data_IF_159102779257
#
_entry.id   IF_159102779257
#
_cell.length_a   1.000
_cell.length_b   1.000
_cell.length_c   1.000
_cell.angle_alpha   90.00
_cell.angle_beta   90.00
_cell.angle_gamma   90.00
#
_symmetry.space_group_name_H-M   'P 1'
#
loop_
_entity.id
_entity.type
_entity.pdbx_description
1 polymer ?
#
# COMPACT_ATOMS: atom_id res chain seq x y z
N UNK A 1 -74.15 -31.82 -29.58
CA UNK A 1 -73.23 -31.69 -28.98
C UNK A 1 -71.79 -31.83 -29.24
N UNK A 2 -70.67 -30.99 -28.55
CA UNK A 2 -68.93 -30.95 -28.78
C UNK A 2 -69.16 -29.66 -29.15
N UNK A 3 -69.08 -28.53 -28.81
CA UNK A 3 -68.72 -27.21 -29.42
C UNK A 3 -67.59 -26.45 -28.10
N UNK A 4 -66.62 -27.54 -27.10
CA UNK A 4 -65.70 -27.16 -26.07
C UNK A 4 -64.30 -27.86 -26.44
N UNK A 5 -63.46 -27.55 -27.48
CA UNK A 5 -62.01 -27.98 -27.82
C UNK A 5 -61.39 -27.22 -28.33
N UNK A 6 -61.67 -25.86 -28.58
CA UNK A 6 -60.93 -24.66 -29.04
C UNK A 6 -60.36 -23.46 -28.12
N UNK A 7 -60.67 -23.40 -26.78
CA UNK A 7 -59.97 -22.75 -25.59
C UNK A 7 -58.95 -23.19 -25.33
N UNK A 8 -58.52 -24.48 -25.34
CA UNK A 8 -57.53 -25.19 -24.43
C UNK A 8 -56.14 -25.10 -25.82
N UNK A 9 -55.95 -24.85 -26.72
CA UNK A 9 -54.70 -24.53 -27.04
C UNK A 9 -54.16 -23.50 -27.12
N UNK A 10 -55.25 -21.95 -27.71
CA UNK A 10 -54.86 -20.69 -26.69
C UNK A 10 -54.24 -20.52 -25.30
N UNK A 11 -54.74 -21.15 -24.34
CA UNK A 11 -54.53 -20.91 -23.69
C UNK A 11 -52.97 -21.62 -22.96
N UNK A 12 -53.11 -22.45 -23.66
CA UNK A 12 -51.49 -23.48 -23.31
C UNK A 12 -50.30 -22.39 -24.44
N UNK A 13 -50.85 -22.05 -25.24
CA UNK A 13 -49.37 -21.11 -25.59
C UNK A 13 -49.59 -19.74 -25.32
N UNK A 14 -50.12 -19.14 -24.08
CA UNK A 14 -50.34 -18.42 -23.73
C UNK A 14 -49.96 -18.48 -22.70
N UNK A 15 -49.96 -19.07 -21.93
CA UNK A 15 -49.06 -19.62 -20.54
C UNK A 15 -47.77 -20.18 -20.96
N UNK A 16 -47.35 -21.06 -21.86
CA UNK A 16 -46.04 -20.76 -22.53
C UNK A 16 -45.18 -20.04 -22.95
N UNK A 17 -45.87 -18.71 -23.42
CA UNK A 17 -45.76 -17.14 -24.14
C UNK A 17 -45.18 -16.76 -22.53
N UNK A 18 -46.13 -16.76 -21.50
CA UNK A 18 -45.86 -16.11 -20.17
C UNK A 18 -43.97 -16.72 -19.25
N UNK A 19 -44.54 -18.26 -19.20
CA UNK A 19 -43.44 -18.90 -18.60
C UNK A 19 -42.06 -18.45 -19.33
N UNK A 20 -42.21 -18.27 -20.83
CA UNK A 20 -40.89 -18.30 -21.66
C UNK A 20 -40.80 -16.86 -21.25
N UNK A 21 -41.70 -15.88 -21.16
CA UNK A 21 -41.20 -13.96 -20.83
C UNK A 21 -40.49 -14.51 -19.53
N UNK A 22 -41.12 -14.91 -18.04
CA UNK A 22 -40.63 -15.02 -17.06
C UNK A 22 -39.36 -15.57 -16.91
N UNK A 23 -38.86 -16.79 -17.57
CA UNK A 23 -37.59 -16.98 -17.68
C UNK A 23 -36.82 -16.18 -18.17
N UNK A 24 -36.67 -15.79 -19.06
CA UNK A 24 -35.77 -14.59 -19.72
C UNK A 24 -35.20 -13.23 -18.76
N UNK A 25 -36.63 -12.96 -17.87
CA UNK A 25 -36.43 -11.61 -17.29
C UNK A 25 -35.71 -12.45 -15.84
N UNK A 26 -35.59 -14.11 -15.64
CA UNK A 26 -34.88 -14.30 -14.47
C UNK A 26 -33.50 -14.51 -14.94
N UNK A 27 -32.91 -14.90 -16.20
CA UNK A 27 -32.05 -15.23 -16.28
C UNK A 27 -31.54 -13.80 -16.21
N UNK A 28 -31.89 -12.50 -16.76
CA UNK A 28 -31.55 -11.37 -16.84
C UNK A 28 -30.95 -10.54 -15.57
N UNK A 29 -31.70 -10.73 -14.43
CA UNK A 29 -31.65 -10.59 -13.13
C UNK A 29 -30.90 -11.10 -12.71
N UNK A 30 -30.36 -12.38 -12.80
CA UNK A 30 -29.21 -13.32 -11.77
C UNK A 30 -27.51 -12.79 -12.76
N UNK A 31 -27.69 -12.53 -14.26
CA UNK A 31 -26.88 -11.88 -14.61
C UNK A 31 -26.63 -10.83 -14.24
N UNK A 32 -27.41 -9.63 -13.96
CA UNK A 32 -27.40 -7.94 -13.17
C UNK A 32 -26.59 -8.76 -11.73
N UNK A 33 -27.28 -9.68 -11.15
CA UNK A 33 -26.88 -9.55 -9.45
C UNK A 33 -25.34 -10.33 -10.18
N UNK A 34 -25.00 -11.23 -10.51
CA UNK A 34 -23.41 -11.72 -10.67
C UNK A 34 -22.41 -10.62 -11.10
N UNK A 35 -23.14 -9.84 -11.92
CA UNK A 35 -21.75 -8.85 -12.44
C UNK A 35 -21.65 -7.60 -11.16
N UNK A 36 -22.71 -7.43 -10.41
CA UNK A 36 -22.96 -6.75 -9.18
C UNK A 36 -21.95 -7.34 -7.93
N UNK A 37 -22.06 -8.28 -7.62
CA UNK A 37 -21.75 -9.35 -6.48
C UNK A 37 -19.89 -8.89 -6.68
N UNK A 38 -19.83 -9.24 -8.19
CA UNK A 38 -18.15 -9.56 -8.87
C UNK A 38 -17.52 -7.94 -8.60
N UNK A 39 -18.12 -6.67 -9.17
CA UNK A 39 -18.10 -5.58 -8.71
C UNK A 39 -18.01 -5.34 -7.16
N UNK A 40 -18.38 -5.43 -6.27
CA UNK A 40 -18.70 -5.32 -4.67
C UNK A 40 -17.61 -6.05 -4.16
N UNK A 41 -17.07 -7.53 -4.42
CA UNK A 41 -15.74 -7.99 -4.32
C UNK A 41 -14.37 -7.25 -4.95
N UNK A 42 -14.62 -6.82 -6.05
CA UNK A 42 -13.51 -5.94 -6.33
C UNK A 42 -12.99 -4.92 -5.40
N UNK A 43 -14.30 -4.25 -5.25
CA UNK A 43 -14.14 -2.59 -4.50
C UNK A 43 -13.65 -3.33 -3.23
N UNK A 44 -13.94 -4.17 -2.15
CA UNK A 44 -13.81 -4.61 -1.07
C UNK A 44 -11.59 -5.07 -1.03
N UNK A 45 -11.43 -5.51 -1.86
CA UNK A 45 -10.33 -5.88 -2.18
C UNK A 45 -9.07 -4.62 -2.54
N UNK A 46 -9.94 -3.50 -3.28
CA UNK A 46 -9.43 -2.61 -3.43
C UNK A 46 -9.27 -1.61 -2.41
N UNK A 47 -10.43 -1.68 -1.46
CA UNK A 47 -10.24 -0.65 0.01
C UNK A 47 -9.01 -1.67 0.80
N UNK A 48 -9.24 -2.66 1.12
CA UNK A 48 -8.10 -3.51 1.60
C UNK A 48 -6.85 -2.99 1.63
N UNK A 49 -6.24 -2.97 0.12
CA UNK A 49 -5.07 -2.47 -0.42
C UNK A 49 -4.88 -1.15 -0.53
N UNK A 50 -5.42 -0.25 -0.19
CA UNK A 50 -5.50 1.21 -0.15
C UNK A 50 -5.24 1.21 1.73
N UNK A 51 -5.89 0.83 2.39
CA UNK A 51 -5.76 0.51 3.94
C UNK A 51 -4.57 -0.10 4.41
N UNK A 52 -4.20 -1.27 3.85
CA UNK A 52 -2.54 -1.50 4.17
C UNK A 52 -1.57 -0.62 3.42
N UNK A 53 -1.60 0.25 2.20
CA UNK A 53 -0.93 1.05 2.31
C UNK A 53 -0.59 2.23 3.11
N UNK A 54 -1.99 2.80 3.22
CA UNK A 54 -1.91 3.74 4.48
C UNK A 54 -1.66 3.64 5.80
N UNK A 55 -1.64 2.26 5.74
CA UNK A 55 -1.41 1.80 7.24
C UNK A 55 0.52 1.95 7.09
N UNK A 56 0.83 1.54 6.21
CA UNK A 56 2.18 1.40 5.74
C UNK A 56 3.13 2.84 5.88
N UNK A 57 2.36 3.86 5.29
CA UNK A 57 3.08 5.09 5.05
C UNK A 57 2.69 5.97 5.97
N UNK A 58 1.18 5.78 6.87
CA UNK A 58 1.44 6.17 8.71
C UNK A 58 2.21 5.52 9.75
N UNK A 59 2.93 4.77 9.37
CA UNK A 59 3.76 4.16 10.38
C UNK A 59 5.61 4.54 10.30
N UNK A 60 5.23 5.37 9.03
CA UNK A 60 7.10 5.79 8.45
C UNK A 60 6.98 7.36 9.35
N UNK A 61 8.15 8.08 9.55
CA UNK A 61 8.07 9.61 10.01
C UNK A 61 7.97 10.57 8.44
N UNK A 62 7.71 11.33 9.13
CA UNK A 62 7.31 12.34 8.54
C UNK A 62 8.67 12.96 7.43
N UNK A 63 9.51 13.18 8.44
CA UNK A 63 11.00 13.40 7.84
C UNK A 63 12.17 12.91 8.85
N UNK A 64 12.95 12.46 7.32
CA UNK A 64 14.51 11.68 7.95
C UNK A 64 14.37 12.42 8.91
N UNK A 65 15.10 12.38 9.89
CA UNK A 65 15.69 12.69 11.15
C UNK A 65 17.02 12.69 10.31
N UNK A 66 17.52 13.48 9.93
CA UNK A 66 18.78 13.61 9.64
C UNK A 66 19.83 13.83 11.19
N UNK A 67 20.27 12.89 11.82
CA UNK A 67 21.31 12.67 12.53
C UNK A 67 22.38 14.13 12.10
N UNK A 68 22.22 15.17 12.45
CA UNK A 68 23.01 16.32 12.24
C UNK A 68 24.53 16.64 13.28
N UNK A 69 25.43 15.23 12.74
CA UNK A 69 26.26 15.35 14.15
C UNK A 69 26.86 14.20 13.69
N UNK A 70 28.43 14.36 13.50
CA UNK A 70 29.20 13.27 13.56
C UNK A 70 29.39 12.45 15.03
N UNK A 71 28.57 12.97 16.20
CA UNK A 71 28.44 12.44 17.09
C UNK A 71 27.55 11.24 17.38
N UNK A 72 28.41 10.05 17.17
CA UNK A 72 27.51 8.59 17.49
C UNK A 72 26.91 8.40 16.91
N UNK A 73 27.47 7.70 15.76
CA UNK A 73 26.24 6.77 15.09
C UNK A 73 25.52 5.45 16.08
N UNK A 74 26.18 4.50 17.19
CA UNK A 74 25.45 3.92 17.88
C UNK A 74 25.69 4.19 19.48
N UNK A 75 25.04 5.66 19.87
CA UNK A 75 25.81 6.43 21.36
C UNK A 75 27.26 6.25 21.84
N UNK A 76 27.87 5.90 20.71
CA UNK A 76 29.17 5.48 20.99
C UNK A 76 29.88 6.90 20.41
N UNK A 77 30.21 7.57 21.41
CA UNK A 77 30.85 8.74 20.70
C UNK A 77 31.99 8.24 20.29
N UNK A 78 32.42 9.11 18.95
CA UNK A 78 33.26 8.36 17.85
C UNK A 78 33.97 10.02 18.61
N UNK A 79 34.85 9.84 19.59
CA UNK A 79 35.74 10.74 19.96
C UNK A 79 37.06 10.33 19.68
N UNK A 80 37.08 10.92 18.18
CA UNK A 80 38.52 11.01 17.18
C UNK A 80 39.49 12.16 17.48
N UNK A 81 39.49 11.81 19.41
CA UNK A 81 41.07 12.26 19.75
C UNK A 81 41.87 11.92 18.37
N UNK A 82 42.61 12.43 17.50
CA UNK A 82 43.70 11.96 16.33
C UNK A 82 45.09 11.38 17.32
N UNK A 83 44.55 10.58 17.69
CA UNK A 83 46.22 9.72 18.22
C UNK A 83 46.20 8.62 17.24
N UNK A 84 46.92 8.67 16.55
CA UNK A 84 46.82 7.56 15.68
C UNK A 84 47.61 6.22 16.34
N UNK A 85 47.42 5.70 17.36
CA UNK A 85 47.43 4.41 17.77
C UNK A 85 48.39 3.52 16.26
N UNK A 86 49.49 3.34 16.49
CA UNK A 86 49.72 1.70 15.50
C UNK A 86 49.09 1.05 15.74
N UNK A 87 48.40 0.58 14.41
CA UNK A 87 47.40 -0.38 14.30
C UNK A 87 48.32 -1.60 14.85
N UNK A 88 47.75 -2.44 15.69
CA UNK A 88 47.84 -3.72 16.20
C UNK A 88 48.48 -4.60 14.49
N UNK A 89 49.77 -5.37 14.57
CA UNK A 89 49.91 -6.06 13.43
C UNK A 89 49.08 -7.24 13.70
N UNK A 90 48.43 -7.36 12.64
CA UNK A 90 47.79 -8.77 12.00
C UNK A 90 46.88 -9.44 13.04
N UNK A 91 45.40 -8.96 13.11
CA UNK A 91 44.44 -9.78 13.64
C UNK A 91 44.27 -10.93 12.80
N UNK A 92 44.11 -11.91 12.95
CA UNK A 92 44.25 -13.32 12.40
C UNK A 92 42.80 -13.30 11.94
N UNK A 93 42.69 -13.38 10.91
CA UNK A 93 40.95 -13.27 10.15
C UNK A 93 40.17 -14.19 10.25
N UNK A 94 40.33 -15.53 10.70
CA UNK A 94 39.89 -16.25 11.34
C UNK A 94 38.67 -17.12 11.87
N UNK A 95 38.29 -15.70 12.62
CA UNK A 95 37.61 -15.79 13.89
C UNK A 95 36.25 -14.72 14.08
N UNK A 96 35.86 -13.97 12.46
CA UNK A 96 34.94 -13.56 12.67
C UNK A 96 33.51 -14.42 12.65
N UNK A 97 32.96 -14.41 13.71
CA UNK A 97 31.75 -15.20 14.07
C UNK A 97 30.99 -14.53 12.79
N UNK A 98 30.16 -16.13 12.61
CA UNK A 98 29.18 -15.95 11.31
C UNK A 98 28.10 -14.72 11.43
N UNK A 99 27.33 -14.75 12.49
CA UNK A 99 26.56 -13.62 12.87
C UNK A 99 27.05 -12.07 12.78
N UNK A 100 28.47 -11.94 12.85
CA UNK A 100 29.08 -10.69 12.97
C UNK A 100 28.78 -10.23 11.31
N UNK A 101 29.40 -11.69 10.65
CA UNK A 101 29.94 -12.00 9.21
C UNK A 101 28.37 -11.32 8.33
N UNK A 102 27.43 -11.74 9.08
CA UNK A 102 26.23 -12.16 8.22
C UNK A 102 25.76 -9.82 8.61
N UNK A 103 25.95 -9.23 9.99
CA UNK A 103 26.37 -7.84 10.29
C UNK A 103 27.07 -6.90 8.91
N UNK A 104 28.07 -7.92 8.95
CA UNK A 104 29.36 -6.78 8.11
C UNK A 104 29.08 -7.18 6.61
N UNK A 105 29.01 -8.16 6.31
CA UNK A 105 28.62 -8.53 4.58
C UNK A 105 27.11 -7.75 4.60
N UNK A 106 26.33 -7.61 5.52
CA UNK A 106 25.12 -6.62 5.45
C UNK A 106 24.44 -7.71 4.94
N UNK A 107 23.92 -8.56 5.61
CA UNK A 107 22.38 -9.65 5.17
C UNK A 107 21.63 -8.69 4.23
N UNK A 108 21.60 -8.90 2.80
CA UNK A 108 21.46 -6.96 2.46
C UNK A 108 19.89 -7.18 2.46
N UNK A 109 20.33 -5.85 2.88
CA UNK A 109 18.42 -4.49 3.12
C UNK A 109 18.09 -4.99 1.79
N UNK A 110 17.09 -5.93 1.69
CA UNK A 110 16.34 -6.31 0.17
C UNK A 110 16.52 -4.61 -0.53
N UNK A 111 17.64 -4.77 -1.59
CA UNK A 111 18.18 -3.68 -2.87
C UNK A 111 16.69 -3.54 -3.28
N UNK A 112 15.85 -3.97 -2.95
CA UNK A 112 14.48 -3.55 -3.67
C UNK A 112 13.19 -3.81 -3.09
N UNK A 113 12.38 -3.16 -3.40
CA UNK A 113 11.05 -2.37 -2.66
C UNK A 113 11.42 -1.48 -1.71
N UNK A 114 10.33 -1.65 -0.74
CA UNK A 114 9.74 -0.13 0.73
C UNK A 114 10.57 -0.69 1.64
N UNK A 115 11.41 -0.95 1.84
CA UNK A 115 11.94 -1.36 3.27
C UNK A 115 13.04 -0.37 3.56
N UNK A 116 13.40 -0.05 2.46
CA UNK A 116 14.34 1.19 2.14
C UNK A 116 13.53 2.53 2.06
N UNK A 117 12.14 2.96 2.56
CA UNK A 117 11.22 4.11 2.51
C UNK A 117 11.44 4.32 4.12
N UNK A 118 12.38 5.17 4.73
CA UNK A 118 12.88 5.75 5.57
C UNK A 118 11.58 6.80 6.35
N UNK A 119 11.29 7.38 5.27
CA UNK A 119 10.23 8.65 4.81
C UNK A 119 9.07 8.73 4.14
N UNK A 120 7.88 9.55 4.71
CA UNK A 120 6.77 9.49 3.82
C UNK A 120 7.29 10.18 2.39
N UNK A 121 7.92 10.82 2.39
CA UNK A 121 8.28 11.57 1.18
C UNK A 121 8.80 10.28 -0.12
N UNK A 122 9.79 9.55 0.75
CA UNK A 122 10.28 8.34 -0.16
C UNK A 122 8.79 7.51 -0.90
N UNK A 123 7.78 8.21 -0.76
CA UNK A 123 6.99 7.06 -1.61
C UNK A 123 5.80 8.34 -2.74
N UNK A 124 6.92 9.32 -2.62
CA UNK A 124 6.16 10.30 -3.76
C UNK A 124 6.78 9.62 -5.33
N UNK A 125 5.28 9.79 -5.81
CA UNK A 125 4.85 9.29 -7.65
C UNK A 125 4.94 7.58 -7.12
N UNK A 126 5.42 7.12 -6.10
CA UNK A 126 5.20 5.52 -6.20
C UNK A 126 4.04 4.99 -6.91
N UNK A 127 4.74 3.85 -7.90
CA UNK A 127 3.87 2.77 -8.32
C UNK A 127 4.71 1.50 -8.45
N UNK A 128 3.04 0.63 -8.39
CA UNK A 128 3.44 -0.48 -8.38
C UNK A 128 2.17 -1.40 -9.09
N UNK A 129 2.91 -2.66 -9.71
CA UNK A 129 2.08 -3.53 -10.28
C UNK A 129 3.01 -4.80 -10.96
N UNK A 130 2.37 -6.35 -10.56
CA UNK A 130 1.61 -5.95 -9.65
C UNK A 130 1.75 -5.52 -8.52
N UNK A 131 0.70 -5.52 -7.00
CA UNK A 131 0.92 -5.29 -5.69
C UNK A 131 2.13 -6.22 -5.06
N UNK A 132 2.55 -5.65 -4.14
CA UNK A 132 3.88 -6.14 -3.31
C UNK A 132 3.52 -6.02 -2.02
N UNK A 133 3.75 -6.52 -1.25
CA UNK A 133 4.25 -6.63 0.21
C UNK A 133 5.43 -5.73 0.35
N UNK A 134 5.66 -4.94 1.49
CA UNK A 134 6.91 -3.94 1.71
C UNK A 134 8.11 -4.49 1.54
N UNK A 135 8.17 -5.96 2.18
CA UNK A 135 9.48 -6.75 1.59
C UNK A 135 9.33 -6.93 -0.10
N UNK A 136 8.51 -6.60 -0.88
CA UNK A 136 9.12 -6.78 -1.96
C UNK A 136 8.08 -8.34 -2.61
N UNK A 137 7.71 -9.21 -1.53
CA UNK A 137 6.73 -10.33 -1.98
C UNK A 137 5.99 -10.03 -2.79
N UNK A 138 5.57 -11.10 -3.79
CA UNK A 138 3.85 -10.61 -4.58
C UNK A 138 2.81 -11.07 -3.28
N UNK A 139 1.81 -10.40 -3.55
CA UNK A 139 0.38 -10.96 -2.91
C UNK A 139 -0.75 -11.27 -3.68
N UNK A 140 -0.38 -12.54 -2.74
CA UNK A 140 -1.49 -13.51 -3.37
C UNK A 140 -3.19 -12.67 -3.31
N UNK A 141 -3.88 -12.97 -5.11
CA UNK A 141 -5.46 -12.78 -5.33
C UNK A 141 -5.14 -11.47 -6.10
N UNK A 142 -3.81 -10.61 -6.33
CA UNK A 142 -3.92 -9.66 -7.40
C UNK A 142 -3.03 -10.07 -8.50
N UNK A 143 -3.79 -10.43 -8.92
CA UNK A 143 -3.38 -10.18 -10.96
C UNK A 143 -2.41 -8.86 -11.31
N UNK A 144 -1.94 -9.23 -12.20
CA UNK A 144 -0.82 -7.90 -13.20
C UNK A 144 -1.82 -7.16 -14.16
N UNK A 145 -3.34 -6.98 -13.68
CA UNK A 145 -4.31 -6.13 -13.85
C UNK A 145 -4.05 -5.24 -12.82
N UNK A 146 -3.71 -4.86 -11.79
CA UNK A 146 -3.87 -4.40 -10.07
C UNK A 146 -2.78 -3.70 -10.00
N UNK A 147 -3.15 -1.93 -10.25
CA UNK A 147 -1.70 -1.15 -9.66
C UNK A 147 -2.31 -0.78 -8.35
N UNK A 148 -1.32 -0.42 -7.94
CA UNK A 148 -1.38 0.87 -6.49
C UNK A 148 -0.18 1.85 -7.15
N UNK A 149 -0.32 3.43 -6.53
CA UNK A 149 -0.39 4.64 -6.98
C UNK A 149 -0.15 5.10 -5.58
N UNK A 150 0.58 6.11 -4.73
CA UNK A 150 0.68 6.80 -4.11
C UNK A 150 1.22 8.20 -4.70
N UNK A 151 0.38 9.07 -4.24
CA UNK A 151 1.19 10.81 -4.82
C UNK A 151 1.50 11.24 -3.06
N UNK A 152 2.59 12.16 -3.17
CA UNK A 152 2.88 12.51 -1.71
C UNK A 152 2.85 13.99 -1.86
N UNK A 153 2.90 15.00 -1.41
CA UNK A 153 2.67 16.82 -2.17
C UNK A 153 2.78 17.18 -0.88
N UNK A 154 3.73 18.00 -0.61
CA UNK A 154 4.42 19.09 0.87
C UNK A 154 3.22 19.73 0.77
N UNK A 155 2.30 20.23 1.72
CA UNK A 155 1.60 20.84 2.00
C UNK A 155 1.86 21.81 3.12
N UNK A 156 0.93 23.25 3.29
CA UNK A 156 1.36 24.57 4.40
C UNK A 156 0.43 23.96 4.91
N UNK A 157 0.36 23.73 6.33
CA UNK A 157 -0.25 22.98 7.73
C UNK A 157 -1.29 23.88 8.21
N UNK A 158 -1.18 25.11 7.77
CA UNK A 158 -2.68 26.55 7.97
C UNK A 158 -3.57 26.91 6.91
N UNK A 159 -3.33 26.15 5.64
CA UNK A 159 -3.65 26.44 4.23
C UNK A 159 -3.96 25.56 3.40
N UNK A 160 -3.74 24.46 3.63
CA UNK A 160 -3.16 23.41 2.75
C UNK A 160 -2.93 23.19 1.67
N UNK A 161 -2.19 24.45 1.40
CA UNK A 161 -1.69 24.89 0.09
C UNK A 161 -0.35 24.38 -0.55
N UNK A 162 -0.12 23.83 -1.69
CA UNK A 162 1.38 22.80 -1.82
C UNK A 162 3.04 24.72 -1.78
N UNK A 163 3.58 23.87 -0.74
CA UNK A 163 4.23 24.83 0.22
C UNK A 163 5.55 25.13 -0.92
N UNK A 164 5.69 24.13 -1.57
CA UNK A 164 7.23 24.12 -2.50
C UNK A 164 8.57 23.88 -2.04
N UNK A 165 8.64 23.78 -0.75
CA UNK A 165 9.38 23.74 0.08
C UNK A 165 10.42 22.50 0.03
N UNK A 166 11.55 22.30 -0.03
CA UNK A 166 12.13 21.19 0.05
C UNK A 166 12.36 20.41 1.37
N UNK A 167 11.67 20.58 2.45
CA UNK A 167 11.44 20.47 3.38
C UNK A 167 10.11 20.32 4.48
N UNK A 168 8.93 20.22 3.77
CA UNK A 168 7.25 20.42 4.32
C UNK A 168 7.48 19.90 5.69
N UNK A 169 6.83 20.41 6.40
CA UNK A 169 6.39 19.99 8.27
C UNK A 169 5.27 18.95 7.88
N UNK A 170 4.79 19.00 6.74
CA UNK A 170 3.09 18.53 6.51
C UNK A 170 3.21 17.93 5.26
N UNK A 171 2.46 16.77 4.80
CA UNK A 171 2.40 15.93 3.27
C UNK A 171 0.78 15.79 3.61
N UNK A 172 0.34 16.20 2.27
CA UNK A 172 -1.41 15.64 1.62
C UNK A 172 -0.58 13.92 1.20
N UNK A 173 -1.10 13.04 1.07
CA UNK A 173 -0.93 11.46 0.60
C UNK A 173 -1.95 11.23 0.29
N UNK A 174 -2.11 10.97 -1.29
CA UNK A 174 -3.35 9.85 -2.01
C UNK A 174 -2.66 8.61 -2.35
N UNK A 175 -3.60 7.61 -1.70
CA UNK A 175 -3.28 6.53 -2.98
C UNK A 175 -4.36 5.99 -3.44
N UNK A 176 -4.11 5.16 -4.90
CA UNK A 176 -5.15 4.86 -5.49
C UNK A 176 -4.66 3.69 -5.56
N UNK A 177 -5.78 2.88 -5.74
CA UNK A 177 -5.75 0.89 -6.06
C UNK A 177 -6.94 1.24 -7.83
N UNK A 178 -6.27 0.99 -8.16
CA UNK A 178 -6.60 0.65 -10.36
C UNK A 178 -6.58 -1.04 -10.37
N UNK A 179 -7.69 -1.12 -10.71
CA UNK A 179 -8.10 -2.82 -11.66
C UNK A 179 -8.40 -2.50 -13.04
N UNK A 180 -7.67 -2.84 -13.91
CA UNK A 180 -7.38 -2.80 -15.63
C UNK A 180 -7.72 -1.40 -15.98
N UNK A 181 -7.52 -0.61 -15.36
CA UNK A 181 -7.45 0.72 -15.74
C UNK A 181 -8.27 1.35 -15.24
N UNK A 182 -9.42 0.93 -14.09
CA UNK A 182 -10.62 1.42 -13.58
C UNK A 182 -9.78 2.14 -12.58
N UNK A 183 -10.09 3.08 -11.54
CA UNK A 183 -9.93 3.35 -10.55
C UNK A 183 -10.94 2.98 -9.60
N UNK A 184 -10.88 1.54 -7.96
CA UNK A 184 -11.30 1.07 -7.69
C UNK A 184 -11.66 1.60 -6.32
N UNK A 185 -10.42 1.97 -5.83
CA UNK A 185 -10.61 2.94 -4.31
C UNK A 185 -9.66 4.05 -4.60
N UNK A 186 -10.10 4.45 -3.53
CA UNK A 186 -8.66 6.16 -3.02
C UNK A 186 -9.01 6.59 -1.98
N UNK A 187 -7.75 6.77 -1.44
CA UNK A 187 -8.01 7.20 0.09
C UNK A 187 -6.79 8.66 0.04
N UNK A 188 -7.39 9.56 1.10
CA UNK A 188 -6.80 10.66 1.06
C UNK A 188 -5.97 10.74 3.15
N UNK A 189 -5.00 10.86 3.11
CA UNK A 189 -4.52 11.68 4.83
C UNK A 189 -3.91 12.52 4.26
N UNK A 190 -3.52 13.22 5.80
CA UNK A 190 -2.64 14.17 6.18
C UNK A 190 -1.38 13.70 7.27
N UNK A 191 -0.16 14.44 6.53
CA UNK A 191 0.67 13.48 8.03
C UNK A 191 1.60 14.63 8.02
N UNK A 192 2.03 14.83 9.49
CA UNK A 192 2.70 15.89 9.46
C UNK A 192 3.83 15.73 10.90
N UNK A 193 4.91 15.76 11.12
CA UNK A 193 5.90 15.94 11.71
C UNK A 193 5.63 16.18 13.39
N UNK A 194 4.58 17.18 13.90
CA UNK A 194 3.96 16.86 14.90
C UNK A 194 3.55 15.47 15.56
N UNK A 195 2.85 14.56 14.78
CA UNK A 195 2.78 13.45 15.23
C UNK A 195 3.98 12.45 15.30
N UNK A 196 4.97 12.44 14.94
CA UNK A 196 6.58 11.72 14.99
C UNK A 196 7.11 12.42 16.60
N UNK A 197 6.88 13.26 16.64
CA UNK A 197 7.66 14.25 17.99
C UNK A 197 6.41 14.08 19.44
N UNK A 198 5.22 13.78 19.27
CA UNK A 198 4.62 12.85 20.54
C UNK A 198 5.21 11.51 20.55
N UNK A 199 5.23 10.87 19.67
CA UNK A 199 5.78 9.66 19.96
C UNK A 199 6.83 9.26 20.43
N UNK A 200 7.74 9.64 20.23
CA UNK A 200 8.79 10.17 20.43
C UNK A 200 9.18 10.59 22.10
N UNK A 201 8.32 11.24 22.69
CA UNK A 201 7.84 12.01 24.04
C UNK A 201 7.67 10.75 24.81
N UNK A 202 6.54 10.21 24.59
CA UNK A 202 6.32 8.78 25.41
C UNK A 202 7.58 7.75 25.39
N UNK A 203 8.23 7.53 24.99
CA UNK A 203 9.24 6.63 24.40
C UNK A 203 10.43 6.70 25.85
N UNK A 204 10.71 8.26 26.07
CA UNK A 204 11.86 8.51 27.01
C UNK A 204 10.84 8.67 28.14
N UNK A 205 9.83 8.43 28.28
CA UNK A 205 9.04 8.53 29.66
C UNK A 205 9.05 7.30 30.60
#
# INVERSE_FOLDING_TARGET
MNKRRALTLIETVLALAMVAGMGVAVLSAIGAAARTDAGARERRLAQTLVEDMIAEISAVPVARQTISGSDAILGIPITGTGESTSAPAVMEPAAIDPAVQSLITGSSIPSEGRLRFASVRDYADWVENPPRHRNGEPMEGFPAAWRRAVSVQGIHPLNLSPTGSSNPRAYFVRVEVTSHGRLLASREIIRTDAWDQITSREEDR
#
